data_IF_318841236521
#
_entry.id   IF_318841236521
#
_cell.length_a   1.000
_cell.length_b   1.000
_cell.length_c   1.000
_cell.angle_alpha   90.00
_cell.angle_beta   90.00
_cell.angle_gamma   90.00
#
_symmetry.space_group_name_H-M   'P 1'
#
loop_
_entity.id
_entity.type
_entity.pdbx_description
1 polymer ?
#
# COMPACT_ATOMS: atom_id res chain seq x y z
N UNK A 1 6.29 -1.79 -11.35
CA UNK A 1 6.04 -0.38 -10.69
C UNK A 1 7.23 -0.49 -10.13
N UNK A 2 8.18 0.98 -10.36
CA UNK A 2 10.10 0.85 -9.95
C UNK A 2 9.71 1.28 -8.25
N UNK A 3 8.69 1.53 -7.78
CA UNK A 3 8.65 1.69 -6.05
C UNK A 3 8.38 0.66 -5.34
N UNK A 4 8.19 -0.84 -6.28
CA UNK A 4 8.00 -1.39 -5.02
C UNK A 4 9.80 -2.54 -5.05
N UNK A 5 10.18 -2.70 -5.89
CA UNK A 5 11.69 -3.28 -5.46
C UNK A 5 12.20 -3.03 -4.64
N UNK A 6 12.36 -1.56 -4.28
CA UNK A 6 13.34 -1.05 -2.86
C UNK A 6 12.68 -1.50 -1.81
N UNK A 7 11.09 -1.90 -1.82
CA UNK A 7 10.52 -2.35 -1.05
C UNK A 7 10.26 -4.31 -0.34
N UNK A 8 10.86 -4.64 -1.74
CA UNK A 8 11.00 -6.25 -1.71
C UNK A 8 12.27 -6.58 -0.96
N UNK A 9 12.53 -7.84 -0.13
CA UNK A 9 13.53 -8.52 0.07
C UNK A 9 14.26 -9.85 -0.61
N UNK A 10 14.28 -10.49 -0.06
CA UNK A 10 14.85 -12.21 -0.81
C UNK A 10 13.85 -13.05 -0.24
N UNK A 11 12.33 -12.40 -0.08
CA UNK A 11 11.40 -13.71 0.01
C UNK A 11 10.96 -14.86 -1.18
N UNK A 12 10.79 -15.67 -1.35
CA UNK A 12 10.28 -16.81 -2.50
C UNK A 12 8.95 -16.58 -2.21
N UNK A 13 7.91 -16.24 -3.35
CA UNK A 13 6.85 -16.36 -3.92
C UNK A 13 6.75 -17.96 -4.62
N UNK A 14 5.31 -18.05 -4.37
CA UNK A 14 5.05 -19.42 -5.28
C UNK A 14 4.91 -18.70 -7.12
N UNK A 15 4.85 -20.24 -7.73
CA UNK A 15 4.63 -19.70 -9.29
C UNK A 15 3.23 -18.90 -9.49
N UNK A 16 2.23 -19.16 -9.08
CA UNK A 16 1.35 -18.25 -9.39
C UNK A 16 1.24 -16.42 -8.83
N UNK A 17 1.86 -16.26 -7.53
CA UNK A 17 2.42 -14.88 -6.75
C UNK A 17 3.58 -14.35 -8.14
N UNK A 18 4.59 -14.90 -8.63
CA UNK A 18 5.55 -14.54 -9.63
C UNK A 18 5.23 -14.13 -11.05
N UNK A 19 4.11 -14.57 -11.18
CA UNK A 19 3.45 -14.53 -12.70
C UNK A 19 2.60 -13.53 -12.45
N UNK A 20 1.61 -12.84 -11.48
CA UNK A 20 1.37 -11.67 -11.50
C UNK A 20 2.37 -10.44 -11.03
N UNK A 21 3.22 -10.74 -10.48
CA UNK A 21 4.16 -9.65 -9.76
C UNK A 21 4.96 -8.85 -11.44
N UNK A 22 5.41 -7.82 -11.24
CA UNK A 22 5.98 -7.11 -12.18
C UNK A 22 7.45 -7.82 -12.42
N UNK A 23 7.97 -8.14 -13.86
CA UNK A 23 8.94 -9.07 -13.93
C UNK A 23 9.86 -8.35 -13.68
N UNK A 24 10.67 -7.50 -12.89
CA UNK A 24 11.61 -6.99 -12.23
C UNK A 24 12.05 -7.46 -10.74
N UNK A 25 10.30 -8.16 -10.47
CA UNK A 25 10.11 -8.22 -8.72
C UNK A 25 10.25 -9.88 -8.78
N UNK A 26 10.56 -11.09 -10.37
CA UNK A 26 10.35 -12.52 -10.56
C UNK A 26 11.51 -12.91 -9.62
N UNK A 27 11.05 -13.81 -8.78
CA UNK A 27 12.38 -14.52 -8.92
C UNK A 27 13.50 -13.65 -8.06
N UNK A 28 13.69 -12.84 -6.80
CA UNK A 28 14.38 -12.06 -6.94
C UNK A 28 15.59 -12.89 -6.28
N UNK A 29 16.89 -12.68 -6.36
CA UNK A 29 18.43 -13.59 -6.08
C UNK A 29 17.90 -13.39 -4.43
N UNK A 30 18.93 -14.24 -3.66
CA UNK A 30 18.69 -14.41 -2.09
C UNK A 30 19.72 -13.56 -1.40
N UNK A 31 20.30 -13.04 -1.79
CA UNK A 31 20.82 -11.62 -1.67
C UNK A 31 20.37 -10.04 -1.60
N UNK A 32 19.47 -10.11 -2.43
CA UNK A 32 18.55 -8.93 -2.34
C UNK A 32 17.90 -8.94 -0.91
N UNK A 33 18.65 -7.32 -1.14
CA UNK A 33 17.71 -6.26 0.28
C UNK A 33 17.16 -5.38 0.24
N UNK A 34 16.32 -4.96 1.04
CA UNK A 34 15.01 -3.83 1.20
C UNK A 34 16.06 -2.49 1.30
N UNK A 35 15.63 -1.41 1.10
CA UNK A 35 16.18 -0.16 1.01
C UNK A 35 16.79 0.10 2.57
N UNK A 36 17.81 0.58 2.92
CA UNK A 36 18.26 0.76 4.52
C UNK A 36 17.73 1.40 5.18
N UNK A 37 17.22 2.48 4.27
CA UNK A 37 16.67 3.70 5.48
C UNK A 37 15.66 4.06 5.65
N UNK A 38 14.72 3.20 6.67
CA UNK A 38 13.02 3.24 6.89
C UNK A 38 12.80 4.46 6.72
N UNK A 39 12.95 5.77 7.00
CA UNK A 39 11.93 6.84 6.10
C UNK A 39 11.74 6.89 4.69
N UNK A 40 12.65 6.27 4.22
CA UNK A 40 12.80 6.18 2.28
C UNK A 40 11.52 5.20 2.35
N UNK A 41 11.58 3.86 2.74
CA UNK A 41 10.38 2.88 2.77
C UNK A 41 9.20 3.87 3.32
N UNK A 42 8.82 4.61 4.62
CA UNK A 42 7.83 4.91 4.87
C UNK A 42 7.89 5.88 3.13
N UNK A 43 8.12 6.98 2.41
CA UNK A 43 7.78 7.87 1.23
C UNK A 43 7.51 6.56 0.52
N UNK A 44 8.20 5.65 0.62
CA UNK A 44 7.76 4.71 -0.66
C UNK A 44 6.58 4.32 -0.95
N UNK A 45 5.72 3.77 0.61
CA UNK A 45 4.53 3.24 0.95
C UNK A 45 3.42 4.17 0.97
N UNK A 46 3.91 5.68 1.20
CA UNK A 46 2.77 6.33 1.20
C UNK A 46 2.76 6.90 -0.32
N UNK A 47 3.51 6.98 -1.26
CA UNK A 47 3.92 7.10 -2.38
C UNK A 47 2.48 5.83 -2.94
N UNK A 48 2.75 4.83 -2.73
CA UNK A 48 2.14 3.66 -3.34
C UNK A 48 0.37 4.09 -2.67
N UNK A 49 0.29 4.36 -1.26
CA UNK A 49 -0.69 4.72 -0.71
C UNK A 49 -1.50 5.64 -1.56
N UNK A 50 -1.16 6.87 -2.17
CA UNK A 50 -1.38 7.89 -2.69
C UNK A 50 -1.77 7.80 -3.81
N UNK A 51 -1.15 6.45 -4.91
CA UNK A 51 -1.55 6.06 -6.03
C UNK A 51 -2.83 5.24 -5.98
N UNK A 52 -3.54 4.83 -4.65
CA UNK A 52 -4.21 4.02 -4.68
C UNK A 52 -5.49 5.32 -3.93
N UNK A 53 -5.47 6.54 -4.07
CA UNK A 53 -6.27 7.47 -3.92
C UNK A 53 -7.71 7.31 -4.73
N UNK A 54 -7.62 6.70 -6.10
CA UNK A 54 -8.65 6.93 -6.81
C UNK A 54 -8.59 5.17 -7.18
N UNK A 55 -9.57 4.70 -7.78
CA UNK A 55 -10.52 3.68 -7.73
C UNK A 55 -9.67 3.06 -9.05
N UNK A 56 -9.09 3.80 -9.80
CA UNK A 56 -8.21 3.11 -11.53
C UNK A 56 -7.16 3.01 -10.69
N UNK A 57 -6.38 3.94 -10.05
CA UNK A 57 -4.78 4.04 -9.27
C UNK A 57 -5.40 2.31 -8.55
N UNK A 58 -6.16 2.20 -7.20
CA UNK A 58 -6.57 0.94 -6.46
C UNK A 58 -6.08 -0.01 -7.34
N UNK A 59 -7.36 -0.60 -8.88
CA UNK A 59 -7.42 -1.72 -9.55
C UNK A 59 -6.03 -1.44 -10.20
N UNK A 60 -4.80 -0.88 -10.66
CA UNK A 60 -4.08 -0.68 -11.05
C UNK A 60 -2.39 -1.71 -10.03
N UNK A 61 -2.87 -0.87 -8.72
CA UNK A 61 -1.86 -1.33 -7.94
C UNK A 61 -1.72 -2.83 -7.32
N UNK A 62 -3.63 -3.31 -7.03
CA UNK A 62 -3.60 -4.62 -7.02
C UNK A 62 -3.51 -5.47 -7.60
N UNK A 63 -3.77 -5.04 -9.54
CA UNK A 63 -3.02 -5.92 -10.38
C UNK A 63 -1.42 -6.24 -10.37
N UNK A 64 -0.76 -5.55 -9.84
CA UNK A 64 0.64 -6.01 -9.78
C UNK A 64 1.21 -6.83 -8.23
N UNK A 65 0.08 -7.59 -7.95
CA UNK A 65 0.53 -8.59 -6.34
C UNK A 65 0.60 -7.04 -6.00
N UNK A 66 0.97 -6.43 -5.17
CA UNK A 66 1.31 -5.63 -4.66
C UNK A 66 0.93 -5.94 -3.19
N UNK A 67 0.01 -6.49 -2.97
CA UNK A 67 -0.28 -7.09 -1.85
C UNK A 67 0.61 -8.32 -0.98
N UNK A 68 1.24 -8.72 -1.78
CA UNK A 68 2.28 -9.64 -1.50
C UNK A 68 3.79 -9.16 -0.67
N UNK A 69 3.70 -8.18 -1.90
CA UNK A 69 5.09 -7.42 -1.40
C UNK A 69 4.85 -6.56 0.07
N UNK A 70 3.87 -6.38 0.17
CA UNK A 70 3.52 -5.18 1.61
C UNK A 70 3.21 -5.98 2.36
N UNK A 71 2.46 -7.66 2.72
CA UNK A 71 3.02 -8.48 3.57
C UNK A 71 3.88 -8.78 4.27
N UNK A 72 4.95 -9.46 3.08
CA UNK A 72 6.12 -9.60 3.51
C UNK A 72 7.39 -8.46 4.23
N UNK A 73 6.67 -7.37 3.65
CA UNK A 73 7.02 -5.49 4.15
C UNK A 73 7.05 -5.67 5.64
N UNK A 74 5.84 -5.23 5.86
CA UNK A 74 5.06 -4.94 7.08
C UNK A 74 5.45 -6.69 7.98
N UNK A 75 5.24 -7.97 8.18
CA UNK A 75 6.45 -8.72 8.81
C UNK A 75 7.84 -8.70 9.47
N UNK A 76 8.48 -8.71 8.22
CA UNK A 76 9.72 -8.23 8.38
C UNK A 76 10.31 -6.57 9.11
N UNK A 77 9.43 -5.79 9.04
CA UNK A 77 9.45 -4.17 9.69
C UNK A 77 9.04 -4.97 11.19
N UNK A 78 7.73 -5.24 11.41
CA UNK A 78 7.57 -6.08 13.02
C UNK A 78 8.62 -6.75 13.53
N UNK A 79 9.20 -7.71 12.55
CA UNK A 79 10.61 -8.30 13.32
C UNK A 79 11.46 -7.43 13.83
N UNK A 80 11.70 -6.68 12.92
CA UNK A 80 12.78 -5.69 13.34
C UNK A 80 12.74 -4.14 13.90
N UNK A 81 11.62 -4.18 14.88
CA UNK A 81 10.92 -3.04 15.65
C UNK A 81 10.88 -1.96 14.90
N UNK A 82 10.80 -1.27 13.42
CA UNK A 82 10.35 -0.54 12.93
C UNK A 82 8.74 0.03 12.94
N UNK A 83 8.34 0.15 13.85
CA UNK A 83 7.17 0.43 14.23
C UNK A 83 6.28 1.01 13.07
N UNK A 84 6.90 2.29 13.16
CA UNK A 84 6.40 3.47 11.79
C UNK A 84 5.74 2.74 10.47
N UNK A 85 7.07 2.45 9.78
CA UNK A 85 7.13 1.91 9.07
C UNK A 85 6.07 0.53 8.79
N UNK A 86 5.90 -0.42 9.68
CA UNK A 86 4.63 -1.63 9.56
C UNK A 86 3.36 -0.99 9.62
N UNK A 87 3.55 -0.44 10.67
CA UNK A 87 1.49 0.94 10.73
C UNK A 87 1.92 1.37 9.39
N UNK A 88 2.61 2.25 8.41
CA UNK A 88 2.15 2.56 7.21
C UNK A 88 1.94 1.50 5.87
N UNK A 89 2.54 -0.04 5.94
CA UNK A 89 2.55 -1.16 5.45
C UNK A 89 0.88 -1.35 5.82
N UNK A 90 0.60 -1.19 6.49
CA UNK A 90 -0.66 -2.08 7.40
C UNK A 90 -1.64 -1.09 6.55
N UNK A 91 -1.46 0.33 6.81
CA UNK A 91 -2.64 1.43 6.07
C UNK A 91 -2.96 0.64 4.96
N UNK A 92 -1.87 0.80 4.00
CA UNK A 92 -1.76 0.04 2.31
C UNK A 92 -2.42 -0.83 2.00
N UNK A 93 -2.17 -2.13 3.03
CA UNK A 93 -2.56 -3.62 3.28
C UNK A 93 -4.22 -3.58 3.15
N UNK A 94 -4.67 -2.38 3.91
CA UNK A 94 -6.23 -2.67 4.17
C UNK A 94 -6.89 -2.02 3.03
N UNK A 95 -5.97 -1.10 2.45
CA UNK A 95 -7.18 -0.43 1.03
C UNK A 95 -6.77 -1.67 0.04
N UNK A 96 -5.57 -2.43 -0.03
CA UNK A 96 -5.33 -3.53 -1.27
C UNK A 96 -6.64 -4.48 -0.95
N UNK A 97 -6.83 -4.68 0.27
CA UNK A 97 -7.67 -6.03 0.83
C UNK A 97 -9.24 -5.46 0.93
N UNK A 98 -9.35 -4.11 0.94
CA UNK A 98 -11.17 -3.44 1.22
C UNK A 98 -11.35 -3.37 -0.04
N UNK A 99 -12.78 -3.76 0.26
CA UNK A 99 -14.07 -3.78 -1.01
C UNK A 99 -13.74 -2.20 -1.71
N UNK A 100 -14.21 -1.79 -3.14
CA UNK A 100 -14.70 -0.89 -3.67
C UNK A 100 -15.49 0.37 -2.92
N UNK A 101 -15.08 1.62 -2.82
CA UNK A 101 -16.07 2.76 -2.26
C UNK A 101 -17.27 2.66 -2.97
N UNK A 102 -18.22 3.25 -2.37
CA UNK A 102 -19.97 3.38 -3.80
C UNK A 102 -19.48 4.43 -4.70
N UNK A 103 -20.01 4.24 -5.58
CA UNK A 103 -20.29 5.36 -6.48
C UNK A 103 -20.71 6.75 -6.13
N UNK A 104 -19.29 7.65 -6.84
CA UNK A 104 -19.43 9.01 -5.71
C UNK A 104 -18.65 9.58 -5.19
N UNK A 105 -17.82 8.18 -4.46
CA UNK A 105 -16.85 8.26 -3.37
C UNK A 105 -15.70 7.74 -3.80
N UNK A 106 -15.18 7.36 -4.95
CA UNK A 106 -14.17 6.44 -5.34
C UNK A 106 -12.72 7.27 -5.05
N UNK A 107 -12.77 8.23 -4.43
CA UNK A 107 -11.67 9.40 -4.42
C UNK A 107 -11.36 9.66 -3.07
N UNK A 108 -10.62 8.36 -2.16
CA UNK A 108 -10.17 8.69 -1.14
C UNK A 108 -9.64 10.21 -0.53
N UNK A 109 -9.22 10.60 -1.30
CA UNK A 109 -8.47 12.00 -0.64
C UNK A 109 -9.74 13.30 -0.65
N UNK A 110 -10.77 13.22 -1.33
CA UNK A 110 -12.06 13.85 -1.18
C UNK A 110 -13.25 13.51 -0.02
N UNK A 111 -13.89 14.31 -0.28
CA UNK A 111 -15.42 13.67 0.61
C UNK A 111 -16.01 14.86 0.47
N UNK A 112 -17.15 15.04 -0.09
CA UNK A 112 -18.33 15.86 -0.03
C UNK A 112 -19.07 15.53 1.38
N UNK A 113 -19.06 16.42 2.17
CA UNK A 113 -19.99 16.00 3.34
C UNK A 113 -21.39 16.96 3.04
N UNK A 114 -22.37 15.96 3.29
CA UNK A 114 -24.03 16.73 3.19
C UNK A 114 -23.96 17.65 4.39
N UNK A 115 -24.76 18.93 3.72
CA UNK A 115 -24.95 19.54 4.23
C UNK A 115 -25.30 19.31 5.67
N UNK A 116 -26.45 18.73 5.92
CA UNK A 116 -27.25 18.39 7.15
C UNK A 116 -25.28 18.11 7.98
N UNK A 117 -24.77 17.70 8.05
CA UNK A 117 -23.64 16.80 8.65
C UNK A 117 -22.58 18.44 8.98
N UNK A 118 -23.15 19.30 8.01
CA UNK A 118 -21.92 20.49 8.12
C UNK A 118 -22.90 21.42 8.95
N UNK A 119 -24.07 21.11 9.09
CA UNK A 119 -25.42 22.54 10.31
C UNK A 119 -25.28 21.88 11.37
N UNK A 120 -24.98 20.25 11.56
CA UNK A 120 -24.92 19.85 13.40
C UNK A 120 -23.02 19.88 13.65
N UNK A 121 -22.49 19.97 13.35
CA UNK A 121 -20.69 20.51 13.50
C UNK A 121 -21.13 21.96 13.73
N UNK A 122 -21.65 22.80 13.54
CA UNK A 122 -21.84 24.95 13.19
C UNK A 122 -22.46 24.49 14.94
N UNK A 123 -23.59 23.54 14.85
CA UNK A 123 -24.35 23.96 15.84
C UNK A 123 -23.79 23.54 17.66
N UNK A 124 -22.79 22.70 17.41
CA UNK A 124 -21.96 22.23 18.45
C UNK A 124 -20.71 22.75 19.28
N UNK A 125 -20.70 24.44 18.67
CA UNK A 125 -19.46 24.96 18.87
C UNK A 125 -20.33 26.60 19.40
#
# INVERSE_FOLDING_TARGET
PHLLLPLAGAEEFDDEDNDRLPLDLQYLPSDKQREDDPDVRVILVEALTLLCATQSGRAYVKAKNTYVIMRELYRWETENDNTDVAETCEKLVQILISDEPEDGRENLLTCDIPEEHLKKLQSCG
#
